data_IF_378349538658
#
_entry.id   IF_378349538658
#
_cell.length_a   1.000
_cell.length_b   1.000
_cell.length_c   1.000
_cell.angle_alpha   90.00
_cell.angle_beta   90.00
_cell.angle_gamma   90.00
#
_symmetry.space_group_name_H-M   'P 1'
#
loop_
_entity.id
_entity.type
_entity.pdbx_description
1 polymer ?
#
# COMPACT_ATOMS: atom_id res chain seq x y z
N UNK A 1 -74.12 -22.22 19.19
CA UNK A 1 -73.76 -22.31 17.55
C UNK A 1 -74.10 -20.72 17.09
N UNK A 2 -74.77 -19.72 17.73
CA UNK A 2 -74.80 -18.12 17.21
C UNK A 2 -75.55 -18.15 15.95
N UNK A 3 -76.74 -19.33 15.72
CA UNK A 3 -77.69 -19.48 14.98
C UNK A 3 -79.14 -18.96 15.58
N UNK A 4 -79.90 -18.52 15.16
CA UNK A 4 -81.31 -18.12 15.48
C UNK A 4 -82.20 -19.37 15.51
N UNK A 5 -82.74 -19.74 16.65
CA UNK A 5 -83.65 -21.04 16.78
C UNK A 5 -84.84 -21.51 15.81
N UNK A 6 -84.48 -22.26 14.92
CA UNK A 6 -85.76 -22.79 13.72
C UNK A 6 -86.97 -21.91 14.29
N UNK A 7 -87.85 -22.03 13.51
CA UNK A 7 -89.19 -21.38 13.28
C UNK A 7 -90.55 -22.49 14.03
N UNK A 8 -90.80 -22.60 14.44
CA UNK A 8 -92.26 -23.99 14.32
C UNK A 8 -93.13 -23.89 13.45
N UNK A 9 -93.31 -24.67 13.05
CA UNK A 9 -94.98 -25.00 12.09
C UNK A 9 -95.90 -24.56 12.57
N UNK A 10 -96.46 -23.42 12.34
CA UNK A 10 -98.19 -22.86 12.13
C UNK A 10 -98.89 -23.57 11.50
N UNK A 11 -100.04 -23.97 12.19
CA UNK A 11 -100.53 -25.21 13.78
C UNK A 11 -99.20 -26.26 13.90
N UNK A 12 -98.58 -26.44 15.12
CA UNK A 12 -97.60 -27.32 15.27
C UNK A 12 -98.41 -28.84 14.96
N UNK A 13 -97.11 -29.64 14.31
CA UNK A 13 -97.37 -30.73 13.97
C UNK A 13 -96.97 -31.31 14.93
N UNK A 14 -97.92 -32.26 16.30
CA UNK A 14 -97.68 -33.19 16.92
C UNK A 14 -98.08 -34.73 16.50
N UNK A 15 -97.49 -34.35 15.38
CA UNK A 15 -97.92 -36.36 14.90
C UNK A 15 -96.64 -36.64 15.07
N UNK A 16 -96.34 -38.36 15.36
CA UNK A 16 -95.31 -38.97 14.98
C UNK A 16 -94.19 -39.14 14.40
N UNK A 17 -94.75 -38.68 12.89
CA UNK A 17 -93.93 -37.53 11.64
C UNK A 17 -93.30 -36.38 11.79
N UNK A 18 -94.22 -35.41 12.72
CA UNK A 18 -93.53 -33.91 13.36
C UNK A 18 -92.34 -34.25 13.86
N UNK A 19 -92.97 -35.27 15.46
CA UNK A 19 -91.97 -35.31 16.11
C UNK A 19 -90.03 -36.11 15.97
N UNK A 20 -90.46 -37.30 14.97
CA UNK A 20 -89.23 -38.00 14.22
C UNK A 20 -88.68 -36.81 13.49
N UNK A 21 -88.84 -35.51 12.36
CA UNK A 21 -88.64 -34.85 11.86
C UNK A 21 -87.66 -33.87 12.70
N UNK A 22 -88.32 -33.19 13.62
CA UNK A 22 -87.34 -32.67 14.88
C UNK A 22 -86.46 -33.13 15.13
N UNK A 23 -86.89 -34.72 15.87
CA UNK A 23 -85.86 -35.71 16.31
C UNK A 23 -84.46 -35.34 15.10
N UNK A 24 -84.48 -35.69 13.73
CA UNK A 24 -83.50 -36.10 12.94
C UNK A 24 -82.99 -34.43 12.52
N UNK A 25 -83.66 -33.29 12.71
CA UNK A 25 -82.80 -32.10 12.48
C UNK A 25 -82.22 -31.84 14.08
N UNK A 26 -82.41 -32.27 15.13
CA UNK A 26 -81.99 -32.04 16.45
C UNK A 26 -80.49 -33.10 15.96
N UNK A 27 -80.52 -34.28 15.30
CA UNK A 27 -79.52 -34.78 15.47
C UNK A 27 -78.47 -34.66 14.27
N UNK A 28 -79.09 -33.96 13.50
CA UNK A 28 -78.28 -33.43 12.51
C UNK A 28 -77.36 -31.75 12.97
N UNK A 29 -78.25 -31.09 13.81
CA UNK A 29 -77.79 -30.06 14.23
C UNK A 29 -76.39 -30.28 15.74
N UNK A 30 -76.74 -31.38 16.26
CA UNK A 30 -75.07 -32.28 16.94
C UNK A 30 -74.36 -32.44 16.19
N UNK A 31 -74.44 -33.23 15.47
CA UNK A 31 -73.64 -33.56 14.22
C UNK A 31 -72.70 -32.48 13.83
N UNK A 32 -73.46 -31.34 13.69
CA UNK A 32 -73.04 -29.64 13.19
C UNK A 32 -72.03 -29.46 13.93
N UNK A 33 -72.56 -29.22 15.42
CA UNK A 33 -71.90 -28.65 16.52
C UNK A 33 -70.70 -29.83 17.04
N UNK A 34 -70.72 -30.72 16.95
CA UNK A 34 -69.39 -31.53 16.99
C UNK A 34 -68.44 -31.36 16.00
N UNK A 35 -68.74 -31.32 14.80
CA UNK A 35 -67.76 -31.23 13.57
C UNK A 35 -67.24 -29.50 13.85
N UNK A 36 -68.31 -27.96 14.22
CA UNK A 36 -68.05 -27.40 14.22
C UNK A 36 -66.70 -26.74 15.54
N UNK A 37 -66.87 -27.73 16.70
CA UNK A 37 -66.25 -27.88 18.05
C UNK A 37 -64.75 -28.54 17.30
N UNK A 38 -64.99 -29.41 16.64
CA UNK A 38 -64.10 -29.91 16.35
C UNK A 38 -63.16 -29.09 15.47
N UNK A 39 -63.61 -28.28 14.44
CA UNK A 39 -62.30 -27.56 13.41
C UNK A 39 -62.18 -25.95 14.54
N UNK A 40 -63.03 -25.52 15.48
CA UNK A 40 -62.40 -24.32 16.10
C UNK A 40 -61.06 -24.87 16.75
N UNK A 41 -61.30 -26.14 17.29
CA UNK A 41 -59.90 -26.78 18.67
C UNK A 41 -58.83 -26.67 17.36
N UNK A 42 -59.05 -27.26 16.60
CA UNK A 42 -57.86 -28.08 15.40
C UNK A 42 -57.25 -26.09 15.41
N UNK A 43 -58.05 -25.03 14.66
CA UNK A 43 -57.42 -24.19 14.15
C UNK A 43 -56.94 -23.36 15.12
N UNK A 44 -57.54 -23.49 16.55
CA UNK A 44 -56.82 -22.70 17.64
C UNK A 44 -55.87 -23.44 18.33
N UNK A 45 -55.37 -24.89 17.82
CA UNK A 45 -54.13 -25.36 17.81
C UNK A 45 -52.95 -24.98 17.03
N UNK A 46 -53.23 -24.97 16.13
CA UNK A 46 -52.40 -24.17 14.58
C UNK A 46 -52.15 -23.18 15.24
N UNK A 47 -53.17 -22.07 15.51
CA UNK A 47 -52.83 -21.00 15.78
C UNK A 47 -51.23 -20.96 16.83
N UNK A 48 -51.84 -21.70 18.17
CA UNK A 48 -51.00 -21.32 19.50
C UNK A 48 -49.64 -22.07 19.03
N UNK A 49 -49.91 -23.11 18.39
CA UNK A 49 -48.80 -23.47 17.53
C UNK A 49 -47.70 -22.35 17.30
N UNK A 50 -48.01 -21.77 15.85
CA UNK A 50 -47.63 -20.39 15.43
C UNK A 50 -46.95 -19.48 16.40
N UNK A 51 -47.95 -19.13 17.61
CA UNK A 51 -47.52 -18.22 18.36
C UNK A 51 -46.44 -18.44 18.91
N UNK A 52 -46.45 -19.75 19.69
CA UNK A 52 -44.88 -20.29 20.27
C UNK A 52 -43.95 -20.25 19.36
N UNK A 53 -43.75 -20.84 18.26
CA UNK A 53 -42.77 -20.53 17.08
C UNK A 53 -42.36 -19.32 17.00
N UNK A 54 -43.20 -18.53 16.74
CA UNK A 54 -42.97 -17.05 16.73
C UNK A 54 -42.06 -16.23 17.88
N UNK A 55 -42.33 -17.00 18.99
CA UNK A 55 -42.08 -16.66 19.87
C UNK A 55 -43.26 -14.78 20.61
N UNK A 56 -44.11 -14.91 19.96
CA UNK A 56 -45.34 -13.82 20.12
C UNK A 56 -45.50 -13.46 21.96
N UNK A 57 -44.99 -12.54 22.09
CA UNK A 57 -45.50 -12.70 23.83
C UNK A 57 -46.26 -11.35 23.62
N UNK A 58 -46.84 -10.53 23.43
CA UNK A 58 -48.05 -9.15 23.26
C UNK A 58 -48.80 -9.80 22.35
N UNK A 59 -50.15 -10.63 22.85
CA UNK A 59 -51.18 -11.23 22.10
C UNK A 59 -52.59 -10.21 22.98
N UNK A 60 -53.30 -10.15 21.69
CA UNK A 60 -54.59 -9.65 22.20
C UNK A 60 -55.62 -10.30 22.92
N UNK A 61 -56.59 -10.00 23.82
CA UNK A 61 -57.22 -10.32 25.19
C UNK A 61 -58.11 -11.83 24.13
N UNK A 62 -58.40 -11.25 23.04
CA UNK A 62 -58.57 -11.94 21.72
C UNK A 62 -57.87 -13.41 21.24
N UNK A 63 -56.80 -12.86 21.01
CA UNK A 63 -55.63 -14.31 20.94
C UNK A 63 -55.47 -14.42 21.84
N UNK A 64 -55.20 -14.16 23.39
CA UNK A 64 -54.99 -14.66 24.77
C UNK A 64 -56.18 -16.30 24.86
N UNK A 65 -57.45 -15.66 25.03
CA UNK A 65 -58.41 -16.48 24.76
C UNK A 65 -58.60 -17.64 24.05
N UNK A 66 -58.03 -17.17 22.24
CA UNK A 66 -57.47 -18.37 21.66
C UNK A 66 -56.54 -19.38 21.84
N UNK A 67 -55.41 -18.84 22.63
CA UNK A 67 -54.77 -19.55 23.20
C UNK A 67 -55.10 -20.81 24.49
N UNK A 68 -55.71 -19.88 25.38
CA UNK A 68 -55.89 -20.44 26.55
C UNK A 68 -57.15 -21.23 26.81
N UNK A 69 -57.94 -20.90 26.68
CA UNK A 69 -59.50 -21.56 25.88
C UNK A 69 -60.32 -21.08 25.20
N UNK A 70 -60.37 -21.69 24.28
CA UNK A 70 -60.64 -21.18 22.91
C UNK A 70 -62.53 -21.62 22.96
N UNK A 71 -62.69 -22.71 24.03
CA UNK A 71 -64.23 -23.06 24.05
C UNK A 71 -65.00 -21.69 24.48
N UNK A 72 -64.84 -21.30 25.23
CA UNK A 72 -65.31 -20.24 25.94
C UNK A 72 -65.78 -18.94 24.99
N UNK A 73 -65.38 -18.71 23.62
CA UNK A 73 -65.32 -17.93 22.87
C UNK A 73 -66.60 -18.22 22.12
N UNK A 74 -67.37 -19.82 21.73
CA UNK A 74 -68.68 -20.47 21.77
C UNK A 74 -68.30 -20.73 20.32
N UNK A 75 -69.20 -21.28 19.43
CA UNK A 75 -69.08 -22.42 18.74
C UNK A 75 -69.75 -21.89 16.79
N UNK A 76 -69.59 -20.40 16.66
CA UNK A 76 -70.12 -20.10 15.36
C UNK A 76 -69.27 -20.23 14.27
N UNK A 77 -69.69 -20.27 12.93
CA UNK A 77 -68.68 -20.09 12.30
C UNK A 77 -67.81 -19.22 11.86
N UNK A 78 -68.19 -18.03 12.19
CA UNK A 78 -67.36 -16.89 12.19
C UNK A 78 -66.13 -17.02 13.01
N UNK A 79 -66.37 -17.82 14.03
CA UNK A 79 -64.74 -17.55 15.11
C UNK A 79 -64.03 -18.58 14.19
N UNK A 80 -64.16 -19.91 13.26
CA UNK A 80 -63.60 -20.47 12.78
C UNK A 80 -62.59 -19.59 11.63
N UNK A 81 -63.23 -18.88 11.13
CA UNK A 81 -63.05 -17.60 9.98
C UNK A 81 -61.83 -16.52 10.70
N UNK A 82 -62.20 -16.18 11.74
CA UNK A 82 -61.34 -14.81 12.62
C UNK A 82 -60.43 -15.79 12.70
N UNK A 83 -60.19 -16.95 13.59
CA UNK A 83 -58.59 -17.58 13.90
C UNK A 83 -57.64 -18.39 12.32
N UNK A 84 -58.65 -18.47 11.61
CA UNK A 84 -58.08 -19.11 10.50
C UNK A 84 -57.29 -17.82 9.49
N UNK A 85 -57.75 -16.79 9.79
CA UNK A 85 -57.16 -15.46 9.19
C UNK A 85 -56.06 -15.00 10.34
N UNK A 86 -56.02 -15.15 11.24
CA UNK A 86 -55.09 -14.79 12.29
C UNK A 86 -53.97 -16.33 12.15
N UNK A 87 -54.50 -17.12 11.89
CA UNK A 87 -53.22 -18.52 11.53
C UNK A 87 -52.27 -17.86 10.02
N UNK A 88 -53.44 -17.18 9.15
CA UNK A 88 -52.44 -16.96 8.09
C UNK A 88 -51.79 -15.73 8.33
N UNK A 89 -51.87 -14.84 9.06
CA UNK A 89 -50.85 -13.74 9.18
C UNK A 89 -49.44 -14.01 9.95
N UNK A 90 -49.84 -14.86 11.05
CA UNK A 90 -48.87 -15.16 11.63
C UNK A 90 -47.88 -16.63 10.64
N UNK A 91 -48.41 -17.36 9.73
CA UNK A 91 -48.05 -18.09 9.15
C UNK A 91 -46.82 -16.98 8.29
N UNK A 92 -47.42 -16.04 7.67
CA UNK A 92 -46.91 -14.76 6.86
C UNK A 92 -45.88 -14.30 7.75
N UNK A 93 -46.00 -13.71 8.56
CA UNK A 93 -45.37 -13.32 9.62
C UNK A 93 -43.82 -13.93 9.95
N UNK A 94 -44.41 -15.35 10.45
CA UNK A 94 -43.00 -16.34 10.36
C UNK A 94 -42.28 -16.41 9.06
N UNK A 95 -42.74 -16.42 8.06
CA UNK A 95 -42.30 -16.37 6.38
C UNK A 95 -41.07 -14.99 6.66
N UNK A 96 -41.81 -13.99 6.88
CA UNK A 96 -40.70 -12.57 6.75
C UNK A 96 -39.93 -12.93 7.78
N UNK A 97 -40.26 -13.16 8.76
CA UNK A 97 -38.93 -13.16 9.86
C UNK A 97 -38.02 -14.32 9.57
N UNK A 98 -38.06 -15.65 9.01
CA UNK A 98 -37.18 -16.02 8.11
C UNK A 98 -36.86 -15.36 7.43
N UNK A 99 -37.15 -14.70 6.54
CA UNK A 99 -36.29 -14.41 5.15
C UNK A 99 -35.74 -13.48 5.71
N UNK A 100 -35.76 -12.12 6.95
CA UNK A 100 -35.10 -11.06 7.15
C UNK A 100 -34.21 -11.83 7.63
N UNK A 101 -34.37 -12.76 9.12
CA UNK A 101 -33.39 -13.48 9.30
C UNK A 101 -32.53 -13.77 8.51
N UNK A 102 -32.63 -14.53 7.28
CA UNK A 102 -31.58 -15.25 6.08
C UNK A 102 -30.65 -14.10 5.49
N UNK A 103 -31.40 -12.95 5.53
CA UNK A 103 -30.69 -11.85 4.77
C UNK A 103 -29.71 -11.18 5.09
N UNK A 104 -29.83 -11.25 6.85
CA UNK A 104 -29.39 -10.50 7.97
C UNK A 104 -28.07 -11.17 8.15
N UNK A 105 -28.57 -12.76 8.35
CA UNK A 105 -27.38 -13.30 8.51
C UNK A 105 -26.01 -13.87 7.13
N UNK A 106 -26.77 -13.57 6.09
CA UNK A 106 -25.80 -13.37 4.73
C UNK A 106 -24.93 -12.42 4.71
N UNK A 107 -25.26 -11.42 5.18
CA UNK A 107 -24.46 -10.12 5.34
C UNK A 107 -23.59 -9.89 6.26
N UNK A 108 -24.09 -10.59 7.01
CA UNK A 108 -22.96 -11.09 8.54
C UNK A 108 -21.83 -11.88 8.66
N UNK A 109 -22.52 -13.30 7.45
CA UNK A 109 -20.97 -13.85 7.01
C UNK A 109 -20.01 -13.40 6.00
N UNK A 110 -20.85 -12.49 5.38
CA UNK A 110 -19.56 -11.57 4.40
C UNK A 110 -18.73 -10.57 5.06
N UNK A 111 -19.19 -9.69 5.94
CA UNK A 111 -18.03 -9.20 6.65
C UNK A 111 -17.82 -9.85 8.09
N UNK A 112 -18.04 -11.13 8.29
CA UNK A 112 -17.04 -11.68 9.51
C UNK A 112 -15.96 -12.24 8.38
N UNK A 113 -16.19 -12.86 7.03
CA UNK A 113 -14.98 -12.95 6.47
C UNK A 113 -14.05 -12.11 5.92
N UNK A 114 -14.45 -10.95 5.33
CA UNK A 114 -13.81 -9.67 4.47
C UNK A 114 -13.08 -9.02 6.17
N UNK A 115 -13.85 -9.39 7.49
CA UNK A 115 -13.48 -8.73 8.84
C UNK A 115 -12.00 -9.67 9.48
N UNK A 116 -11.83 -10.92 8.93
CA UNK A 116 -11.13 -11.96 9.78
C UNK A 116 -11.98 -12.51 11.12
N UNK A 117 -13.54 -12.20 11.97
CA UNK A 117 -13.83 -12.37 12.77
C UNK A 117 -13.96 -13.17 13.06
N UNK A 118 -13.19 -14.40 14.62
CA UNK A 118 -12.58 -15.23 14.98
C UNK A 118 -13.97 -16.49 15.59
N UNK A 119 -14.01 -17.55 14.81
CA UNK A 119 -15.16 -18.34 14.53
C UNK A 119 -16.08 -18.50 16.04
N UNK A 120 -15.40 -18.44 17.25
CA UNK A 120 -15.94 -18.58 18.74
C UNK A 120 -17.17 -16.92 18.87
N UNK A 121 -16.40 -16.17 18.68
CA UNK A 121 -17.58 -14.98 18.41
C UNK A 121 -18.42 -14.74 17.54
N UNK A 122 -18.07 -15.50 16.11
CA UNK A 122 -19.28 -15.90 15.40
C UNK A 122 -20.40 -16.83 15.92
N UNK A 123 -19.83 -17.96 16.84
CA UNK A 123 -20.72 -18.53 17.70
C UNK A 123 -21.68 -18.14 18.48
N UNK A 124 -21.09 -17.45 19.20
CA UNK A 124 -21.96 -16.28 20.89
C UNK A 124 -22.64 -15.51 19.64
N UNK A 125 -22.78 -15.07 18.29
CA UNK A 125 -23.72 -14.43 17.62
C UNK A 125 -24.67 -15.18 17.42
N UNK A 126 -24.11 -16.23 16.66
CA UNK A 126 -25.87 -16.94 16.13
C UNK A 126 -26.28 -17.89 17.19
N UNK A 127 -25.69 -17.96 17.89
CA UNK A 127 -26.50 -18.54 19.39
C UNK A 127 -27.46 -17.56 19.90
N UNK A 128 -27.16 -16.53 20.05
CA UNK A 128 -27.87 -14.89 20.70
C UNK A 128 -29.01 -14.99 19.34
N UNK A 129 -28.59 -14.92 18.24
CA UNK A 129 -29.56 -15.13 16.57
C UNK A 129 -30.41 -16.36 16.71
N UNK A 130 -30.42 -17.53 18.21
CA UNK A 130 -31.19 -18.73 17.69
C UNK A 130 -32.81 -18.09 17.58
N UNK A 131 -33.62 -19.05 16.31
CA UNK A 131 -34.77 -18.47 16.77
C UNK A 131 -35.39 -17.69 15.64
N UNK A 132 -36.51 -17.17 15.72
CA UNK A 132 -37.29 -16.43 14.59
C UNK A 132 -37.70 -15.32 15.39
N UNK A 133 -38.02 -15.15 16.84
CA UNK A 133 -38.61 -14.17 17.98
C UNK A 133 -37.80 -12.74 17.26
N UNK A 134 -38.62 -11.51 17.85
CA UNK A 134 -37.90 -10.24 17.56
C UNK A 134 -37.12 -9.75 17.96
N UNK A 135 -36.60 -10.79 19.38
CA UNK A 135 -35.36 -10.29 19.63
C UNK A 135 -34.25 -11.26 18.88
N UNK A 136 -34.02 -12.30 18.45
CA UNK A 136 -33.50 -12.68 17.91
C UNK A 136 -32.58 -11.94 16.30
N UNK A 137 -33.97 -11.47 15.50
CA UNK A 137 -33.58 -10.41 14.67
C UNK A 137 -33.11 -9.10 15.40
N UNK A 138 -33.81 -8.71 16.36
CA UNK A 138 -32.43 -7.02 17.17
C UNK A 138 -31.21 -7.66 17.29
N UNK A 139 -30.90 -8.65 17.75
CA UNK A 139 -29.43 -9.09 17.97
C UNK A 139 -28.72 -9.36 16.24
N UNK A 140 -29.18 -9.63 15.46
CA UNK A 140 -28.38 -9.83 14.24
C UNK A 140 -28.72 -8.67 13.28
N UNK A 141 -29.69 -7.86 13.58
CA UNK A 141 -29.29 -6.26 13.15
C UNK A 141 -28.35 -5.51 14.04
N UNK A 142 -28.27 -5.80 15.03
CA UNK A 142 -27.02 -5.19 15.99
C UNK A 142 -25.77 -5.20 15.86
N UNK A 143 -25.23 -6.75 15.70
CA UNK A 143 -24.67 -7.48 15.13
C UNK A 143 -24.15 -6.66 13.66
N UNK A 144 -25.25 -6.79 12.57
CA UNK A 144 -24.88 -6.12 11.29
C UNK A 144 -24.25 -4.69 11.28
N UNK A 145 -24.92 -3.76 12.44
CA UNK A 145 -24.77 -2.69 12.25
C UNK A 145 -23.27 -2.41 13.04
N UNK A 146 -22.89 -3.11 14.26
CA UNK A 146 -21.77 -3.44 15.00
C UNK A 146 -20.61 -3.55 13.63
N UNK A 147 -20.76 -4.45 12.95
CA UNK A 147 -19.51 -4.74 11.70
C UNK A 147 -19.66 -3.90 10.75
N UNK A 148 -20.17 -3.27 10.34
CA UNK A 148 -20.56 -1.94 9.52
C UNK A 148 -20.09 -1.04 9.82
N UNK A 149 -19.97 -0.83 11.22
CA UNK A 149 -19.41 0.22 12.32
C UNK A 149 -17.87 -0.45 12.01
N UNK A 150 -16.92 -1.05 12.62
CA UNK A 150 -15.89 -1.53 12.30
C UNK A 150 -15.25 -1.83 10.99
N UNK A 151 -16.26 -1.96 9.83
CA UNK A 151 -15.80 -1.85 8.52
C UNK A 151 -15.04 -0.87 8.60
N UNK A 152 -15.97 0.34 8.24
CA UNK A 152 -15.82 1.74 8.31
C UNK A 152 -14.45 2.37 9.29
N UNK A 153 -14.46 1.97 10.89
CA UNK A 153 -13.36 2.30 10.75
C UNK A 153 -11.95 1.46 10.76
N UNK A 154 -11.86 0.44 10.70
CA UNK A 154 -10.81 0.11 9.69
C UNK A 154 -10.53 0.45 8.66
N UNK A 155 -11.00 1.27 8.08
CA UNK A 155 -11.50 0.90 6.32
C UNK A 155 -10.28 3.12 6.71
N UNK A 156 -11.40 3.56 7.56
CA UNK A 156 -10.63 5.09 7.82
C UNK A 156 -8.97 5.23 8.38
N UNK A 157 -8.58 4.23 9.39
CA UNK A 157 -7.46 3.81 9.77
C UNK A 157 -6.29 3.78 8.73
N UNK A 158 -6.87 2.57 7.70
CA UNK A 158 -6.14 2.45 6.64
C UNK A 158 -5.76 3.93 5.39
N UNK A 159 -6.73 4.34 5.28
CA UNK A 159 -6.99 6.02 4.53
C UNK A 159 -6.12 6.50 4.97
N UNK A 160 -5.74 6.94 6.65
CA UNK A 160 -5.17 7.83 7.32
C UNK A 160 -3.65 7.27 7.23
N UNK A 161 -3.33 6.29 7.61
CA UNK A 161 -1.94 5.62 7.03
C UNK A 161 -1.23 5.72 5.35
N UNK A 162 -2.35 5.22 5.03
CA UNK A 162 -1.83 6.11 3.21
C UNK A 162 -1.78 7.42 2.81
N UNK A 163 -2.71 8.23 3.40
CA UNK A 163 -2.88 9.65 3.76
C UNK A 163 -1.01 9.91 4.56
N UNK A 164 -1.06 9.57 4.92
CA UNK A 164 0.67 9.74 6.08
C UNK A 164 1.88 9.61 5.40
N UNK A 165 1.73 8.35 4.59
CA UNK A 165 2.87 7.89 3.50
C UNK A 165 2.90 9.08 2.53
N UNK A 166 1.65 9.02 1.76
CA UNK A 166 1.55 10.37 0.70
C UNK A 166 2.34 11.63 0.81
N UNK A 167 2.02 12.02 2.32
CA UNK A 167 2.13 13.18 2.51
C UNK A 167 3.72 13.57 3.13
N UNK A 168 4.60 12.42 3.34
CA UNK A 168 5.45 11.93 3.71
C UNK A 168 6.58 12.12 2.07
N UNK A 169 6.10 11.63 1.56
CA UNK A 169 6.84 11.30 -0.52
C UNK A 169 6.36 12.61 -0.84
N UNK A 170 5.42 13.80 -0.51
CA UNK A 170 5.49 14.63 -1.34
C UNK A 170 6.51 15.54 -0.76
N UNK A 171 6.78 15.87 0.60
CA UNK A 171 7.91 15.99 1.39
C UNK A 171 8.87 15.75 1.11
N UNK A 172 9.11 14.39 0.65
CA UNK A 172 10.68 13.94 0.37
C UNK A 172 10.67 14.46 -0.96
N UNK A 173 9.80 14.49 -1.83
CA UNK A 173 10.14 15.13 -3.34
C UNK A 173 9.74 16.70 -3.87
N UNK A 174 9.99 17.68 -2.39
CA UNK A 174 9.96 19.10 -1.99
C UNK A 174 8.93 19.46 -3.23
N UNK A 175 7.63 18.69 -3.14
CA UNK A 175 6.66 19.54 -3.57
C UNK A 175 5.71 20.18 -2.80
N UNK A 176 5.41 21.95 -3.35
CA UNK A 176 4.38 22.62 -2.53
C UNK A 176 3.20 22.41 -2.24
N UNK A 177 2.64 22.68 -1.05
CA UNK A 177 1.15 22.44 -0.35
C UNK A 177 0.35 22.26 -1.36
N UNK A 178 0.36 23.81 -1.88
CA UNK A 178 -0.66 23.92 -3.56
C UNK A 178 -0.51 23.50 -4.10
N UNK A 179 0.69 22.68 -5.17
CA UNK A 179 0.58 22.11 -6.12
C UNK A 179 -0.43 20.98 -5.65
N UNK A 180 0.51 20.04 -4.27
CA UNK A 180 -0.21 18.76 -3.91
C UNK A 180 -1.66 18.56 -3.78
N UNK A 181 -2.24 19.60 -3.23
CA UNK A 181 -3.84 20.00 -3.13
C UNK A 181 -4.69 19.85 -4.39
N UNK A 182 -3.97 20.50 -5.19
CA UNK A 182 -4.14 20.71 -6.84
C UNK A 182 -4.28 19.33 -7.58
N UNK A 183 -3.15 18.69 -7.50
CA UNK A 183 -2.52 17.78 -7.97
C UNK A 183 -3.16 16.49 -7.39
N UNK A 184 -4.15 16.44 -6.12
CA UNK A 184 -4.66 14.96 -5.42
C UNK A 184 -5.63 15.67 -4.85
N UNK A 185 -6.86 15.93 -5.54
CA UNK A 185 -8.14 16.28 -4.70
C UNK A 185 -8.76 15.64 -3.70
N UNK A 186 -8.20 14.18 -3.74
CA UNK A 186 -8.94 13.35 -3.07
C UNK A 186 -8.29 13.08 -1.77
N UNK A 187 -7.49 13.72 -1.18
CA UNK A 187 -6.54 14.33 0.30
C UNK A 187 -7.80 14.75 0.92
N UNK A 188 -8.67 15.83 0.41
CA UNK A 188 -9.40 16.86 0.84
C UNK A 188 -10.66 16.04 1.66
N UNK A 189 -11.15 14.66 0.72
CA UNK A 189 -12.37 14.06 1.07
C UNK A 189 -12.48 13.64 2.96
N UNK A 190 -13.05 14.08 3.22
CA UNK A 190 -13.49 13.46 4.86
C UNK A 190 -13.11 11.78 4.71
N UNK A 191 -12.54 11.32 6.23
CA UNK A 191 -11.91 10.26 6.47
C UNK A 191 -13.33 9.84 6.90
N UNK A 192 -14.53 10.31 7.21
CA UNK A 192 -15.97 9.58 7.78
C UNK A 192 -16.24 8.87 6.58
N UNK A 193 -16.40 9.48 5.37
CA UNK A 193 -16.58 9.05 3.75
C UNK A 193 -15.95 8.43 3.11
N UNK A 194 -15.34 7.48 4.06
CA UNK A 194 -14.04 6.30 3.29
C UNK A 194 -15.08 5.61 2.87
N UNK A 195 -14.48 5.07 1.50
CA UNK A 195 -14.86 3.96 0.61
C UNK A 195 -13.92 3.19 0.37
N UNK A 196 -14.02 1.70 0.00
CA UNK A 196 -13.71 1.12 -1.16
C UNK A 196 -12.67 1.60 -2.11
N UNK A 197 -13.11 2.23 -2.80
CA UNK A 197 -13.20 3.19 -3.82
C UNK A 197 -11.75 4.29 -3.46
N UNK A 198 -12.29 5.58 -2.54
CA UNK A 198 -11.34 5.85 -1.76
C UNK A 198 -10.12 5.68 -1.24
N UNK A 199 -9.75 4.48 -0.72
CA UNK A 199 -8.69 3.62 -0.43
C UNK A 199 -8.01 3.23 -1.39
N UNK A 200 -8.95 2.59 -2.38
CA UNK A 200 -7.91 2.28 -3.87
C UNK A 200 -7.33 3.33 -4.92
N UNK A 201 -7.69 4.33 -4.95
CA UNK A 201 -7.10 5.71 -5.43
C UNK A 201 -6.05 6.45 -4.38
N UNK A 202 -6.18 6.43 -3.30
CA UNK A 202 -5.22 6.72 -2.36
C UNK A 202 -3.95 5.49 -2.49
N UNK A 203 -4.04 4.71 -2.59
CA UNK A 203 -3.11 2.84 -2.93
C UNK A 203 -2.37 3.10 -3.80
N UNK A 204 -2.88 3.81 -5.10
CA UNK A 204 -2.54 3.78 -7.01
C UNK A 204 -1.60 4.92 -6.64
N UNK A 205 -1.97 6.59 -6.36
CA UNK A 205 -1.28 7.44 -5.53
C UNK A 205 -0.15 7.13 -4.88
N UNK A 206 0.02 6.50 -3.92
CA UNK A 206 1.03 6.04 -3.29
C UNK A 206 1.75 5.45 -3.42
N UNK A 207 1.45 4.16 -4.72
CA UNK A 207 2.46 3.42 -5.97
C UNK A 207 2.94 4.26 -6.78
N UNK A 208 2.59 4.85 -7.26
CA UNK A 208 3.00 6.62 -8.39
C UNK A 208 3.61 7.51 -7.88
N UNK A 209 3.76 7.49 -6.80
CA UNK A 209 4.67 8.99 -5.76
C UNK A 209 6.22 8.07 -5.21
N UNK A 210 5.80 6.78 -5.11
CA UNK A 210 6.40 5.58 -4.68
C UNK A 210 7.83 5.81 -5.92
N UNK A 211 7.56 5.24 -7.20
CA UNK A 211 8.15 5.06 -8.00
C UNK A 211 8.63 6.34 -8.68
N UNK A 212 7.94 7.82 -8.61
CA UNK A 212 8.70 8.69 -8.67
C UNK A 212 10.16 8.88 -7.96
N UNK A 213 9.65 8.72 -6.43
CA UNK A 213 10.51 9.00 -5.65
C UNK A 213 11.79 8.08 -5.86
N UNK A 214 11.56 6.57 -5.95
CA UNK A 214 12.72 6.01 -6.08
C UNK A 214 13.31 6.14 -7.12
N UNK A 215 12.37 6.32 -8.58
CA UNK A 215 12.95 7.09 -9.75
C UNK A 215 14.67 8.10 -9.43
N UNK A 216 13.68 9.10 -8.84
CA UNK A 216 14.11 10.37 -8.46
C UNK A 216 15.88 10.26 -7.49
N UNK A 217 15.33 8.94 -6.62
CA UNK A 217 16.87 8.28 -5.80
C UNK A 217 17.90 7.59 -6.59
N UNK A 218 17.15 7.38 -7.70
CA UNK A 218 17.99 6.24 -8.55
C UNK A 218 18.83 7.67 -9.16
N UNK A 219 18.80 8.90 -9.81
CA UNK A 219 19.25 9.68 -10.42
C UNK A 219 20.31 10.20 -9.45
N UNK A 220 19.55 10.80 -8.03
CA UNK A 220 20.67 11.65 -7.53
C UNK A 220 21.93 10.51 -7.10
N UNK A 221 21.88 9.34 -7.03
CA UNK A 221 23.27 8.38 -6.98
C UNK A 221 24.00 8.54 -8.03
N UNK A 222 23.41 8.98 -9.50
CA UNK A 222 24.20 9.26 -10.35
C UNK A 222 24.92 10.32 -10.28
N UNK A 223 24.32 11.66 -10.09
CA UNK A 223 24.75 13.23 -9.71
C UNK A 223 25.86 12.49 -9.03
N UNK A 224 25.71 11.86 -7.55
CA UNK A 224 26.24 12.22 -6.56
C UNK A 224 28.31 11.62 -6.76
N UNK A 225 27.80 10.89 -8.07
CA UNK A 225 29.19 9.97 -8.69
C UNK A 225 29.64 10.76 -9.24
N UNK A 226 28.96 11.80 -10.41
CA UNK A 226 29.13 12.76 -11.25
C UNK A 226 30.28 13.71 -10.40
N UNK A 227 29.16 14.57 -9.55
CA UNK A 227 29.81 15.63 -8.55
C UNK A 227 31.43 15.21 -7.80
N UNK A 228 31.27 13.68 -7.36
CA UNK A 228 32.33 13.58 -6.91
C UNK A 228 33.06 13.02 -7.78
N UNK A 229 33.31 12.60 -8.61
CA UNK A 229 34.62 12.74 -9.85
C UNK A 229 34.96 14.22 -10.02
N UNK A 230 33.92 15.25 -10.23
CA UNK A 230 34.30 16.74 -10.48
C UNK A 230 34.79 17.44 -9.22
N UNK A 231 34.56 16.53 -8.41
CA UNK A 231 35.39 17.44 -6.69
C UNK A 231 36.68 16.97 -7.41
N UNK A 232 36.73 15.39 -7.49
CA UNK A 232 38.18 14.85 -7.19
C UNK A 232 39.50 15.23 -8.50
N UNK A 233 38.38 15.95 -9.72
CA UNK A 233 39.23 17.07 -10.56
C UNK A 233 39.37 18.19 -10.51
N UNK A 234 38.91 18.81 -9.87
CA UNK A 234 39.36 20.18 -9.17
C UNK A 234 40.38 20.13 -8.25
N UNK A 235 40.54 18.82 -7.59
CA UNK A 235 41.55 18.94 -6.61
C UNK A 235 42.85 18.13 -7.03
N UNK A 236 42.56 17.51 -8.47
CA UNK A 236 43.55 17.16 -8.76
C UNK A 236 44.66 18.36 -10.22
N UNK A 237 43.44 19.43 -10.04
CA UNK A 237 43.71 20.40 -10.95
C UNK A 237 45.19 21.10 -9.92
N UNK A 238 44.49 21.80 -8.63
CA UNK A 238 45.21 22.34 -8.01
C UNK A 238 46.31 21.63 -7.30
N UNK A 239 46.43 20.41 -7.43
CA UNK A 239 47.98 19.97 -7.35
C UNK A 239 48.65 19.82 -8.47
N UNK A 240 48.20 19.79 -9.66
CA UNK A 240 48.92 20.03 -10.94
C UNK A 240 49.75 21.43 -10.66
N UNK A 241 49.51 22.82 -9.66
CA UNK A 241 49.85 23.69 -9.65
C UNK A 241 51.28 24.03 -8.23
N UNK A 242 51.50 22.87 -7.64
CA UNK A 242 52.08 22.56 -6.41
C UNK A 242 53.56 22.29 -7.13
N UNK A 243 54.50 22.80 -6.71
CA UNK A 243 55.56 22.91 -7.14
C UNK A 243 56.74 22.17 -6.67
N UNK A 244 56.43 21.67 -5.56
CA UNK A 244 56.87 20.59 -4.44
C UNK A 244 56.17 18.94 -4.67
N UNK A 245 54.51 18.99 -5.57
CA UNK A 245 54.38 17.75 -5.94
C UNK A 245 54.94 16.84 -5.98
N UNK A 246 55.90 16.49 -6.81
CA UNK A 246 57.16 15.54 -7.10
C UNK A 246 58.53 15.33 -6.11
N UNK A 247 58.35 15.86 -5.11
CA UNK A 247 59.38 15.97 -4.25
C UNK A 247 59.26 14.79 -3.25
N UNK A 248 59.82 14.10 -2.52
CA UNK A 248 59.72 13.01 -1.65
C UNK A 248 59.40 11.90 -2.11
N UNK A 249 59.56 10.70 -1.23
CA UNK A 249 59.13 9.12 -0.91
C UNK A 249 57.80 9.09 -1.15
N UNK A 250 56.87 9.93 -0.83
CA UNK A 250 55.64 9.56 -1.32
C UNK A 250 54.87 9.78 -2.59
N UNK A 251 56.02 10.59 -3.59
CA UNK A 251 55.79 10.98 -4.86
C UNK A 251 54.92 10.20 -5.89
N UNK A 252 55.60 8.72 -5.69
CA UNK A 252 55.57 7.43 -6.27
C UNK A 252 54.48 6.72 -6.10
N UNK A 253 53.57 6.96 -4.93
CA UNK A 253 52.35 7.05 -4.45
C UNK A 253 51.27 8.13 -4.99
N UNK A 254 51.42 8.80 -4.65
CA UNK A 254 50.93 10.33 -5.40
C UNK A 254 50.37 10.11 -6.96
N UNK A 255 51.65 9.96 -7.60
CA UNK A 255 51.87 9.74 -9.02
C UNK A 255 50.84 8.74 -9.25
N UNK A 256 50.67 7.56 -8.92
CA UNK A 256 49.47 6.39 -9.41
C UNK A 256 48.48 6.73 -8.78
N UNK A 257 48.22 7.40 -7.80
CA UNK A 257 46.75 8.27 -7.63
C UNK A 257 46.25 9.14 -8.69
N UNK A 258 47.04 9.85 -8.90
CA UNK A 258 46.95 10.91 -10.05
C UNK A 258 46.36 10.40 -11.49
N UNK A 259 46.96 9.21 -11.84
CA UNK A 259 47.12 8.39 -13.09
C UNK A 259 45.45 7.79 -12.68
N UNK A 260 45.33 6.85 -11.71
CA UNK A 260 44.39 6.14 -11.45
C UNK A 260 43.05 7.42 -11.52
N UNK A 261 43.15 8.64 -11.26
CA UNK A 261 42.02 9.89 -11.34
C UNK A 261 42.41 10.28 -12.53
N UNK A 262 43.05 10.32 -13.19
CA UNK A 262 43.25 11.09 -14.75
C UNK A 262 42.60 9.80 -15.89
N UNK A 263 42.34 8.88 -15.11
CA UNK A 263 41.55 7.30 -15.97
C UNK A 263 40.40 7.89 -15.51
N UNK A 264 39.72 7.95 -14.49
CA UNK A 264 38.55 8.23 -13.73
C UNK A 264 37.60 9.52 -14.62
N UNK A 265 38.55 10.44 -14.85
CA UNK A 265 38.49 11.79 -15.09
C UNK A 265 38.00 11.21 -17.09
N UNK A 266 38.69 11.35 -17.30
CA UNK A 266 38.46 10.62 -18.87
C UNK A 266 37.86 9.57 -19.58
N UNK A 267 37.54 8.42 -18.73
CA UNK A 267 35.97 7.38 -18.79
C UNK A 267 35.28 7.35 -18.07
N UNK A 268 34.79 7.53 -16.63
CA UNK A 268 33.68 7.50 -16.26
C UNK A 268 33.65 8.74 -15.73
N UNK A 269 33.85 9.99 -15.89
CA UNK A 269 32.97 11.25 -15.82
C UNK A 269 32.06 11.46 -17.20
N UNK A 270 32.48 11.21 -18.56
CA UNK A 270 31.99 11.28 -20.06
C UNK A 270 30.84 10.37 -19.58
N UNK A 271 30.80 8.74 -18.93
CA UNK A 271 29.82 7.99 -19.18
C UNK A 271 28.79 8.26 -18.25
N UNK A 272 28.92 8.83 -16.62
CA UNK A 272 28.01 9.51 -16.06
C UNK A 272 27.20 10.67 -16.52
N UNK A 273 28.11 11.45 -16.92
CA UNK A 273 27.18 12.56 -17.63
C UNK A 273 27.18 12.51 -18.90
N UNK A 274 26.79 11.17 -19.88
CA UNK A 274 26.25 10.82 -20.80
C UNK A 274 25.21 10.02 -20.53
N UNK A 275 25.00 9.25 -18.89
CA UNK A 275 23.77 8.81 -18.96
C UNK A 275 23.17 9.41 -18.18
N UNK A 276 23.21 10.73 -17.32
CA UNK A 276 22.57 11.51 -16.69
C UNK A 276 21.96 12.26 -18.16
N UNK A 277 22.71 12.57 -19.04
CA UNK A 277 22.18 13.40 -20.06
C UNK A 277 20.75 12.38 -20.90
N UNK A 278 20.74 10.86 -20.78
CA UNK A 278 19.65 10.39 -20.94
C UNK A 278 18.55 9.94 -20.56
N UNK A 279 19.26 10.21 -18.83
CA UNK A 279 17.83 9.69 -18.04
C UNK A 279 17.17 10.65 -17.45
N UNK A 280 18.08 12.26 -17.66
CA UNK A 280 17.44 13.22 -17.25
C UNK A 280 16.31 13.46 -17.87
N UNK A 281 16.13 13.81 -18.97
CA UNK A 281 15.01 14.35 -20.00
C UNK A 281 13.99 13.24 -19.87
N UNK A 282 14.45 12.02 -20.12
CA UNK A 282 13.51 11.00 -20.13
C UNK A 282 12.38 11.22 -18.59
N UNK A 283 13.26 11.41 -17.39
CA UNK A 283 12.30 11.47 -16.06
C UNK A 283 11.19 12.52 -15.98
N UNK A 284 12.05 13.61 -16.41
CA UNK A 284 11.42 15.05 -16.96
C UNK A 284 10.10 15.27 -17.83
N UNK A 285 10.31 14.11 -18.75
CA UNK A 285 8.70 14.09 -19.46
C UNK A 285 8.35 12.73 -18.79
N UNK A 286 8.08 11.90 -18.25
CA UNK A 286 7.89 11.52 -17.66
C UNK A 286 6.86 11.52 -16.48
N UNK A 287 7.58 12.42 -15.33
CA UNK A 287 6.69 12.99 -14.73
C UNK A 287 6.21 14.99 -14.81
N UNK A 288 6.21 15.11 -15.65
CA UNK A 288 6.02 16.66 -16.07
C UNK A 288 6.49 17.64 -15.45
N UNK A 289 7.89 17.17 -14.58
CA UNK A 289 8.33 18.21 -14.23
C UNK A 289 9.69 18.67 -14.02
N UNK A 290 10.52 19.81 -14.06
CA UNK A 290 11.79 20.09 -13.91
C UNK A 290 12.67 19.04 -13.24
N UNK A 291 13.88 18.74 -13.47
CA UNK A 291 14.40 17.86 -12.34
C UNK A 291 15.58 19.32 -11.63
N UNK A 292 15.31 19.79 -10.41
CA UNK A 292 15.81 20.62 -9.83
C UNK A 292 16.83 19.95 -8.82
N UNK A 293 17.71 20.36 -8.54
CA UNK A 293 18.94 20.27 -7.15
C UNK A 293 19.33 21.43 -7.02
N UNK A 294 19.65 21.91 -5.50
CA UNK A 294 19.66 22.91 -5.36
C UNK A 294 19.40 24.49 -5.81
N UNK A 295 18.21 24.56 -6.29
CA UNK A 295 17.33 25.71 -6.98
C UNK A 295 17.62 25.94 -8.26
N UNK A 296 18.66 24.76 -8.85
CA UNK A 296 18.75 25.20 -10.55
C UNK A 296 18.01 23.60 -10.98
N UNK A 297 18.07 23.71 -12.17
CA UNK A 297 17.59 22.39 -13.16
C UNK A 297 19.00 21.79 -13.75
N UNK A 298 19.14 20.56 -13.03
CA UNK A 298 20.47 20.11 -13.23
C UNK A 298 20.74 19.54 -14.34
N UNK A 299 19.80 19.68 -15.58
CA UNK A 299 20.45 19.44 -17.19
C UNK A 299 21.05 21.08 -17.46
N UNK A 300 20.74 22.12 -16.85
CA UNK A 300 20.96 23.62 -17.36
C UNK A 300 22.85 23.47 -16.48
N UNK A 301 22.55 23.07 -14.95
CA UNK A 301 24.16 22.73 -14.44
C UNK A 301 24.92 21.99 -14.82
N UNK A 302 24.58 20.92 -15.55
CA UNK A 302 25.94 20.06 -16.59
C UNK A 302 26.11 20.93 -17.49
N UNK A 303 25.64 21.59 -18.38
CA UNK A 303 26.00 22.29 -19.99
C UNK A 303 26.62 23.06 -19.07
N UNK A 304 26.56 24.60 -17.78
CA UNK A 304 27.67 25.26 -17.41
C UNK A 304 28.40 24.59 -17.37
N UNK A 305 29.12 23.75 -16.39
CA UNK A 305 29.97 23.16 -15.60
C UNK A 305 30.83 22.64 -16.64
N UNK A 306 30.22 22.19 -17.75
CA UNK A 306 31.19 21.36 -19.10
C UNK A 306 31.80 22.75 -19.30
N UNK A 307 30.61 23.91 -20.10
CA UNK A 307 31.08 24.98 -20.77
C UNK A 307 32.17 26.25 -19.95
N UNK A 308 31.86 26.16 -18.37
CA UNK A 308 33.00 26.56 -18.34
C UNK A 308 34.88 25.84 -18.04
N UNK A 309 34.33 24.63 -18.28
CA UNK A 309 35.88 23.90 -17.85
C UNK A 309 36.17 23.98 -19.33
N UNK A 310 35.64 24.16 -20.26
CA UNK A 310 35.87 23.96 -21.55
C UNK A 310 36.92 24.78 -22.04
N UNK A 311 36.08 26.19 -21.06
CA UNK A 311 36.82 27.53 -21.54
C UNK A 311 38.38 28.16 -20.63
N UNK A 312 38.09 27.43 -19.52
CA UNK A 312 39.11 27.60 -18.40
C UNK A 312 40.23 26.72 -19.28
N UNK A 313 40.10 25.63 -20.01
CA UNK A 313 41.18 24.91 -20.69
C UNK A 313 41.62 25.57 -21.57
N UNK A 314 41.00 26.22 -22.35
CA UNK A 314 41.54 26.82 -23.67
C UNK A 314 42.13 28.31 -22.91
N UNK A 315 41.76 28.73 -21.95
CA UNK A 315 42.49 29.98 -21.55
C UNK A 315 43.92 29.74 -21.08
N UNK A 316 43.94 28.50 -20.01
CA UNK A 316 45.18 27.77 -19.94
C UNK A 316 46.37 27.46 -20.99
N UNK A 317 45.89 27.13 -22.11
CA UNK A 317 46.27 26.81 -23.52
C UNK A 317 46.93 28.03 -23.85
N UNK A 318 45.79 29.20 -24.39
CA UNK A 318 46.40 29.98 -24.73
C UNK A 318 47.43 30.98 -23.68
N UNK A 319 47.28 31.00 -22.53
CA UNK A 319 48.19 31.57 -21.26
C UNK A 319 49.67 30.85 -21.83
N UNK A 320 49.56 29.58 -21.73
CA UNK A 320 50.28 28.40 -22.08
C UNK A 320 51.46 28.93 -23.13
N UNK A 321 50.74 29.05 -24.32
CA UNK A 321 50.76 29.65 -25.68
C UNK A 321 51.50 30.85 -25.69
N UNK A 322 51.29 31.77 -25.02
CA UNK A 322 51.86 33.20 -24.73
C UNK A 322 53.16 33.16 -23.80
N UNK A 323 53.10 32.50 -23.27
CA UNK A 323 54.27 32.00 -21.91
C UNK A 323 55.40 31.44 -22.87
N UNK A 324 54.84 30.31 -23.83
CA UNK A 324 55.98 30.03 -24.83
C UNK A 324 56.51 30.90 -25.83
N UNK A 325 55.89 32.13 -26.54
CA UNK A 325 56.06 33.36 -27.47
C UNK A 325 56.94 33.96 -26.67
N UNK A 326 56.61 34.54 -25.62
CA UNK A 326 57.55 35.33 -24.77
C UNK A 326 58.61 34.92 -24.35
N UNK A 327 59.27 33.59 -24.13
CA UNK A 327 60.28 33.13 -23.62
C UNK A 327 60.99 32.74 -24.93
N UNK A 328 60.53 32.39 -26.05
CA UNK A 328 60.98 32.61 -27.81
C UNK A 328 61.62 34.15 -27.76
N UNK A 329 60.68 35.03 -27.69
CA UNK A 329 61.33 36.37 -28.39
C UNK A 329 62.23 36.90 -26.94
N UNK A 330 62.28 36.21 -25.63
CA UNK A 330 63.40 36.76 -24.72
C UNK A 330 64.74 35.88 -25.54
N UNK A 331 64.29 35.01 -25.77
CA UNK A 331 65.82 34.29 -26.53
C UNK A 331 65.98 34.75 -27.29
N UNK A 332 65.41 35.07 -28.43
CA UNK A 332 65.77 36.14 -30.04
C UNK A 332 66.50 37.64 -30.04
N UNK A 333 65.98 37.88 -28.38
CA UNK A 333 66.49 39.69 -28.12
C UNK A 333 67.97 39.39 -27.84
N UNK A 334 68.70 38.54 -27.43
CA UNK A 334 69.69 37.61 -26.40
C UNK A 334 70.58 37.22 -27.95
N UNK A 335 70.34 37.12 -28.66
CA UNK A 335 70.82 36.30 -30.15
C UNK A 335 71.05 37.56 -31.28
N UNK A 336 70.26 38.71 -31.38
CA UNK A 336 70.59 40.26 -32.16
C UNK A 336 71.16 41.32 -30.95
N UNK A 337 72.76 40.95 -30.62
CA UNK A 337 73.13 42.23 -29.61
C UNK A 337 73.64 42.91 -30.25
N UNK A 338 72.42 44.23 -29.75
CA UNK A 338 73.18 45.76 -29.93
C UNK A 338 74.65 45.78 -28.69
N UNK A 339 75.70 45.62 -28.94
CA UNK A 339 76.52 46.17 -27.84
C UNK A 339 76.19 47.09 -27.54
N UNK A 340 76.86 47.21 -26.18
CA UNK A 340 77.07 48.24 -25.50
C UNK A 340 78.56 47.80 -24.48
N UNK A 341 79.47 48.25 -23.76
CA UNK A 341 80.49 47.45 -23.48
C UNK A 341 80.73 47.11 -21.78
N UNK A 342 81.14 46.16 -21.81
CA UNK A 342 81.14 45.59 -20.17
C UNK A 342 82.86 46.32 -20.19
N UNK A 343 82.80 46.66 -18.82
CA UNK A 343 84.02 47.19 -17.88
C UNK A 343 84.61 45.86 -17.32
N UNK A 344 85.84 45.64 -17.57
CA UNK A 344 86.36 44.38 -16.83
C UNK A 344 86.67 44.66 -15.15
N UNK A 345 86.41 43.16 -14.93
CA UNK A 345 88.02 42.78 -13.84
C UNK A 345 88.38 41.65 -13.46
N UNK A 346 89.26 41.43 -13.29
CA UNK A 346 90.30 40.34 -12.87
C UNK A 346 90.23 39.02 -13.24
N UNK A 347 91.33 37.94 -13.33
CA UNK A 347 91.60 36.89 -13.57
C UNK A 347 91.93 36.47 -12.30
N UNK A 348 91.75 35.05 -12.19
CA UNK A 348 92.36 33.75 -11.04
C UNK A 348 92.00 32.64 -11.82
N UNK A 349 93.34 31.82 -11.68
CA UNK A 349 93.73 30.36 -12.97
C UNK A 349 92.81 29.18 -11.93
N UNK A 350 92.01 28.72 -13.18
CA UNK A 350 92.10 27.09 -12.94
C UNK A 350 93.64 26.53 -13.09
N UNK A 351 93.63 24.75 -12.62
CA UNK A 351 93.46 23.98 -13.58
C UNK A 351 93.11 22.14 -13.17
N UNK A 352 92.77 21.19 -13.94
CA UNK A 352 92.46 21.33 -15.08
C UNK A 352 91.42 19.96 -14.97
N UNK A 353 90.76 19.81 -15.95
CA UNK A 353 89.48 18.30 -15.71
C UNK A 353 90.50 17.17 -16.78
N UNK A 354 89.96 15.92 -15.72
CA UNK A 354 90.30 14.49 -16.73
C UNK A 354 88.96 13.76 -16.87
N UNK A 355 89.15 13.14 -18.19
CA UNK A 355 88.46 12.79 -18.66
C UNK A 355 88.45 11.19 -18.96
N UNK A 356 87.11 10.77 -19.55
CA UNK A 356 86.78 9.60 -19.94
C UNK A 356 86.18 8.98 -19.20
N UNK A 357 84.05 8.53 -19.40
CA UNK A 357 84.15 7.48 -20.22
C UNK A 357 84.09 6.38 -19.76
N UNK A 358 83.13 5.08 -19.36
CA UNK A 358 83.19 3.56 -19.83
C UNK A 358 82.84 3.29 -18.44
N UNK A 359 80.99 2.67 -18.71
CA UNK A 359 80.55 1.63 -19.00
C UNK A 359 80.31 0.94 -17.70
N UNK A 360 78.68 -0.22 -18.22
CA UNK A 360 77.94 -0.47 -17.41
C UNK A 360 78.57 -1.70 -16.55
N UNK A 361 78.00 -2.68 -15.08
CA UNK A 361 76.93 -3.83 -15.75
C UNK A 361 76.24 -3.35 -14.43
N UNK A 362 74.49 -4.37 -15.35
CA UNK A 362 73.71 -5.20 -14.67
C UNK A 362 73.80 -5.49 -13.38
N UNK A 363 73.27 -5.76 -12.17
CA UNK A 363 72.93 -6.86 -11.49
C UNK A 363 71.68 -7.64 -11.26
N UNK A 364 71.84 -8.60 -12.07
CA UNK A 364 70.26 -9.24 -11.48
C UNK A 364 70.75 -9.90 -10.09
N UNK A 365 69.94 -10.33 -9.32
CA UNK A 365 69.44 -11.78 -8.50
C UNK A 365 70.52 -11.57 -7.29
N UNK A 366 69.83 -12.27 -6.07
CA UNK A 366 68.77 -13.04 -5.61
C UNK A 366 68.88 -12.85 -3.91
N UNK A 367 67.91 -13.25 -3.32
CA UNK A 367 67.81 -14.20 -2.30
C UNK A 367 67.72 -13.24 -0.60
N UNK A 368 65.99 -13.14 -0.35
CA UNK A 368 65.49 -14.08 0.72
C UNK A 368 65.83 -14.34 2.06
N UNK A 369 65.70 -14.62 3.52
CA UNK A 369 64.76 -13.93 4.00
C UNK A 369 65.21 -13.66 5.60
N UNK A 370 64.67 -13.71 7.23
CA UNK A 370 63.49 -14.25 7.87
C UNK A 370 62.50 -13.67 8.59
N UNK A 371 61.48 -14.62 8.38
CA UNK A 371 60.26 -14.84 9.23
C UNK A 371 60.06 -13.87 10.60
N UNK A 372 58.55 -13.71 11.01
CA UNK A 372 57.74 -14.22 11.86
C UNK A 372 56.82 -13.57 12.25
N UNK A 373 55.62 -14.86 12.18
CA UNK A 373 54.67 -14.81 12.92
C UNK A 373 53.40 -13.90 12.31
N UNK A 374 52.22 -14.92 12.05
CA UNK A 374 51.02 -14.63 12.82
C UNK A 374 49.57 -14.41 12.33
N UNK A 375 48.64 -14.62 12.02
CA UNK A 375 47.91 -16.14 12.27
C UNK A 375 46.49 -16.05 11.65
N UNK A 376 45.96 -17.09 11.07
CA UNK A 376 44.36 -17.62 11.39
C UNK A 376 43.63 -16.95 9.79
N UNK A 377 43.56 -17.63 8.91
CA UNK A 377 42.66 -19.37 8.55
C UNK A 377 41.27 -19.53 8.66
N UNK A 378 40.47 -18.77 7.89
CA UNK A 378 39.25 -19.99 8.15
C UNK A 378 38.87 -20.34 6.30
N UNK A 379 39.13 -21.72 6.23
CA UNK A 379 38.37 -22.33 5.33
C UNK A 379 37.40 -23.05 5.61
N UNK A 380 36.23 -22.10 4.08
CA UNK A 380 34.73 -23.30 4.49
C UNK A 380 35.06 -23.67 2.85
N UNK A 381 35.17 -25.18 2.92
CA UNK A 381 34.71 -25.62 1.91
C UNK A 381 33.03 -26.54 2.05
N UNK A 382 32.26 -26.59 0.76
CA UNK A 382 31.43 -28.00 0.94
C UNK A 382 30.97 -28.56 1.76
N UNK A 383 29.50 -28.38 1.30
CA UNK A 383 29.02 -29.56 1.36
C UNK A 383 27.58 -29.25 0.05
N UNK A 384 27.29 -30.19 -0.65
CA UNK A 384 26.12 -30.39 -2.23
C UNK A 384 26.12 -31.94 -1.79
N UNK A 385 24.79 -32.62 -1.43
CA UNK A 385 25.02 -34.08 -1.85
C UNK A 385 23.44 -34.13 -1.98
N UNK A 386 22.81 -35.10 -2.64
CA UNK A 386 21.56 -35.38 -3.25
C UNK A 386 21.04 -36.49 -3.09
N UNK A 387 19.57 -36.24 -3.00
CA UNK A 387 18.87 -37.43 -3.06
C UNK A 387 18.48 -38.55 -1.45
N UNK A 388 17.21 -38.70 -1.36
CA UNK A 388 15.82 -39.21 -1.76
C UNK A 388 14.70 -39.09 -1.33
N UNK A 389 14.07 -39.85 -1.42
CA UNK A 389 12.45 -40.03 -1.10
C UNK A 389 12.11 -41.50 -0.63
N UNK A 390 11.10 -42.19 -0.40
CA UNK A 390 9.53 -41.24 0.74
C UNK A 390 9.41 -42.59 1.43
N UNK A 391 8.26 -42.28 2.60
CA UNK A 391 7.31 -42.85 3.06
C UNK A 391 6.14 -42.61 3.27
N UNK A 392 5.22 -43.12 2.99
CA UNK A 392 3.32 -43.18 3.17
C UNK A 392 3.36 -43.47 5.40
N UNK A 393 2.56 -42.44 5.60
CA UNK A 393 1.12 -42.99 6.35
C UNK A 393 0.40 -42.20 6.55
#
# INVERSE_FOLDING_TARGET
MGEAPEKPSQPLDLTVAGIDRVKDALRVKKKEQANRRQAILKVADEYRVLVDQVQLVDLSDFDRSVVTNVEALGQSLNLIELISTRVADLIQLKADREQAKKTLLDQIHVLWDRLNVSPNVQGDVLDACRGISADALRHAEDELTRLQHLKRTKLGELLLDVRRQIAALWSSLEVDATAAASSFPAMQVPVVDATEELLALHESELKRLDAKATARRALLKYIEKREEIIGERSQYEASLHDPDRLIGRVATARLLREEKLQAKIKHDLPKWTKLLLDKLPAWEQEYCTPFVLRGERYLDTIARVDADYIKQKELDRMEKDRLKREKKAAATDDKLGVSTPKLKLAKGPSPPPLTKRMSCPNQMTTAVPPSHHNAVALARDSSKSKLANPETY
#
